data_IF_696946102315
#
_entry.id   IF_696946102315
#
_cell.length_a   1.000
_cell.length_b   1.000
_cell.length_c   1.000
_cell.angle_alpha   90.00
_cell.angle_beta   90.00
_cell.angle_gamma   90.00
#
_symmetry.space_group_name_H-M   'P 1'
#
loop_
_entity.id
_entity.type
_entity.pdbx_description
1 polymer ?
#
# COMPACT_ATOMS: atom_id res chain seq x y z
N UNK A 1 -4.60 3.78 -16.95
CA UNK A 1 -4.22 5.15 -17.04
C UNK A 1 -2.73 5.23 -17.68
N UNK A 2 -1.98 4.57 -18.29
CA UNK A 2 -0.97 4.49 -18.64
C UNK A 2 -1.19 3.81 -20.22
N UNK A 3 -2.37 2.73 -20.26
CA UNK A 3 -2.57 2.23 -21.90
C UNK A 3 -3.65 3.01 -22.60
N UNK A 4 -3.43 4.31 -22.16
CA UNK A 4 -4.37 5.62 -22.98
C UNK A 4 -5.89 5.64 -22.87
N UNK A 5 -6.65 4.32 -22.44
CA UNK A 5 -8.21 4.56 -21.94
C UNK A 5 -8.43 5.19 -20.96
N UNK A 6 -9.60 5.48 -21.34
CA UNK A 6 -9.54 7.35 -20.20
C UNK A 6 -10.39 5.98 -19.48
N UNK A 7 -9.94 6.63 -18.45
CA UNK A 7 -10.77 5.58 -16.59
C UNK A 7 -11.33 6.84 -15.97
N UNK A 8 -11.51 7.58 -16.60
CA UNK A 8 -12.14 9.01 -15.68
C UNK A 8 -11.84 9.62 -14.69
N UNK A 9 -10.40 9.51 -14.66
CA UNK A 9 -9.39 10.73 -13.50
C UNK A 9 -8.76 11.56 -15.06
N UNK A 10 -9.61 12.63 -14.39
CA UNK A 10 -9.12 14.11 -15.24
C UNK A 10 -7.93 14.60 -15.14
N UNK A 11 -7.09 14.40 -14.32
CA UNK A 11 -6.07 14.35 -13.85
C UNK A 11 -4.72 12.89 -14.53
N UNK A 12 -4.99 12.56 -15.12
CA UNK A 12 -4.44 11.50 -15.71
C UNK A 12 -3.15 11.92 -16.50
N UNK A 13 -3.61 12.64 -17.17
CA UNK A 13 -3.06 13.42 -18.46
C UNK A 13 -1.48 13.80 -17.61
N UNK A 14 -1.44 14.42 -16.81
CA UNK A 14 -0.33 14.90 -16.29
C UNK A 14 0.86 14.36 -16.24
N UNK A 15 0.59 12.41 -15.71
CA UNK A 15 1.23 11.70 -15.37
C UNK A 15 1.74 10.89 -16.03
N UNK A 16 0.74 10.74 -17.65
CA UNK A 16 1.19 10.18 -18.79
C UNK A 16 2.11 11.06 -19.72
N UNK A 17 1.38 12.25 -19.72
CA UNK A 17 2.52 12.92 -20.80
C UNK A 17 3.69 13.26 -20.49
N UNK A 18 4.06 12.56 -19.41
CA UNK A 18 5.47 13.41 -18.81
C UNK A 18 6.17 12.54 -18.20
N UNK A 19 7.69 11.78 -18.76
CA UNK A 19 8.53 11.10 -18.76
C UNK A 19 8.40 10.72 -17.43
N UNK A 20 8.66 11.67 -16.28
CA UNK A 20 8.98 11.78 -15.19
C UNK A 20 7.73 11.45 -14.15
N UNK A 21 6.02 11.91 -14.35
CA UNK A 21 5.00 11.06 -13.95
C UNK A 21 4.80 9.62 -14.42
N UNK A 22 5.21 9.25 -15.91
CA UNK A 22 5.50 7.84 -15.92
C UNK A 22 6.28 6.61 -15.06
N UNK A 23 7.42 7.44 -14.88
CA UNK A 23 7.99 6.64 -14.08
C UNK A 23 7.64 6.90 -12.77
N UNK A 24 7.60 7.50 -12.34
CA UNK A 24 7.23 7.95 -10.80
C UNK A 24 5.60 6.84 -10.40
N UNK A 25 4.89 6.32 -11.65
CA UNK A 25 3.70 5.41 -11.38
C UNK A 25 3.89 4.32 -11.53
N UNK A 26 5.02 3.95 -12.69
CA UNK A 26 5.85 2.84 -12.76
C UNK A 26 6.39 2.33 -11.74
N UNK A 27 7.35 3.44 -10.91
CA UNK A 27 7.87 2.93 -9.71
C UNK A 27 6.92 2.64 -8.67
N UNK A 28 5.58 3.27 -8.49
CA UNK A 28 4.80 3.02 -7.64
C UNK A 28 4.43 1.47 -7.20
N UNK A 29 4.06 1.23 -8.54
CA UNK A 29 3.24 -0.32 -9.07
C UNK A 29 4.93 -1.22 -9.03
N UNK A 30 5.89 -0.96 -9.33
CA UNK A 30 6.33 -2.34 -8.72
C UNK A 30 7.02 -2.25 -7.31
N UNK A 31 6.80 -1.41 -6.50
CA UNK A 31 6.72 -1.01 -5.00
C UNK A 31 6.31 -1.75 -4.41
N UNK A 32 4.40 -2.00 -4.56
CA UNK A 32 3.55 -2.23 -4.37
C UNK A 32 3.30 -3.91 -4.94
N UNK A 33 3.77 -4.23 -6.10
CA UNK A 33 3.60 -5.60 -6.59
C UNK A 33 4.53 -6.38 -5.23
N UNK A 34 6.13 -5.80 -5.54
CA UNK A 34 7.43 -5.93 -4.96
C UNK A 34 6.93 -5.92 -3.18
N UNK A 35 5.72 -5.33 -2.45
CA UNK A 35 5.46 -5.49 -1.29
C UNK A 35 4.43 -6.85 -1.30
N UNK A 36 3.52 -6.30 -1.99
CA UNK A 36 2.41 -7.32 -2.38
C UNK A 36 3.45 -9.11 -1.92
N UNK A 37 4.62 -9.11 -2.63
CA UNK A 37 4.68 -10.66 -2.94
C UNK A 37 5.78 -10.58 -1.67
N UNK A 38 6.45 -9.60 -0.82
CA UNK A 38 6.84 -9.77 0.54
C UNK A 38 6.23 -10.14 1.66
N UNK A 39 5.03 -9.65 1.51
CA UNK A 39 3.74 -10.26 2.41
C UNK A 39 3.68 -11.32 2.08
N UNK A 40 3.81 -12.12 0.36
CA UNK A 40 3.52 -13.39 0.85
C UNK A 40 4.66 -14.25 1.09
N UNK A 41 5.84 -13.69 0.88
CA UNK A 41 7.02 -13.98 1.61
C UNK A 41 6.85 -14.55 3.20
N UNK A 42 6.11 -13.56 3.68
CA UNK A 42 6.23 -13.65 5.33
C UNK A 42 5.36 -14.57 5.96
N UNK A 43 4.36 -15.08 4.88
CA UNK A 43 3.65 -16.28 5.37
C UNK A 43 3.84 -17.46 4.19
N UNK A 44 5.10 -17.77 3.85
CA UNK A 44 5.40 -18.84 2.92
C UNK A 44 7.09 -19.08 3.52
N UNK A 45 7.75 -20.32 3.15
CA UNK A 45 8.81 -20.85 3.44
C UNK A 45 10.21 -19.83 2.58
N UNK A 46 9.18 -18.53 1.07
CA UNK A 46 10.28 -17.65 0.77
C UNK A 46 10.91 -16.92 2.00
N UNK A 47 10.30 -16.44 2.58
CA UNK A 47 10.66 -15.47 3.47
C UNK A 47 11.84 -15.81 4.24
N UNK A 48 12.66 -17.40 4.30
CA UNK A 48 13.84 -17.92 4.94
C UNK A 48 14.75 -18.64 4.26
N UNK A 49 14.23 -19.12 2.85
CA UNK A 49 15.40 -18.97 1.34
C UNK A 49 14.89 -18.43 0.82
N UNK A 50 15.91 -17.62 0.02
CA UNK A 50 15.48 -17.16 -1.28
C UNK A 50 14.99 -18.40 -2.42
N UNK A 51 14.30 -18.45 -3.20
CA UNK A 51 13.84 -18.86 -4.00
C UNK A 51 14.98 -19.32 -4.61
N UNK A 52 15.15 -20.93 -5.32
CA UNK A 52 16.34 -21.45 -6.30
C UNK A 52 16.25 -20.82 -7.53
N UNK A 53 15.01 -20.22 -8.36
CA UNK A 53 15.38 -19.64 -9.10
C UNK A 53 15.64 -18.12 -9.40
N UNK A 54 16.08 -17.44 -8.06
CA UNK A 54 16.74 -16.33 -8.49
C UNK A 54 17.92 -15.90 -8.59
N UNK A 55 18.24 -15.83 -10.00
CA UNK A 55 19.83 -15.43 -9.94
C UNK A 55 20.82 -14.97 -8.94
N UNK A 56 21.62 -15.66 -8.80
CA UNK A 56 22.74 -15.06 -7.65
C UNK A 56 22.41 -15.09 -6.39
N UNK A 57 21.42 -15.59 -6.05
CA UNK A 57 20.74 -15.09 -4.73
C UNK A 57 19.98 -16.95 -4.18
N UNK A 58 19.41 -17.92 -5.19
CA UNK A 58 18.66 -18.08 -4.97
C UNK A 58 19.60 -19.16 -3.99
N UNK A 59 18.54 -20.33 -2.99
CA UNK A 59 19.22 -21.51 -2.01
C UNK A 59 19.75 -20.41 -0.64
N UNK A 60 19.92 -19.11 -0.32
CA UNK A 60 20.81 -18.17 0.74
C UNK A 60 19.49 -18.48 1.40
N UNK A 61 20.13 -18.45 2.45
CA UNK A 61 18.95 -18.06 3.56
C UNK A 61 18.91 -16.61 3.82
N UNK A 62 17.96 -16.29 4.54
CA UNK A 62 17.19 -14.91 4.95
C UNK A 62 17.15 -14.47 6.41
N UNK A 63 18.50 -13.87 6.57
CA UNK A 63 18.80 -13.35 7.95
C UNK A 63 17.12 -12.84 8.78
N UNK A 64 17.24 -13.83 9.80
CA UNK A 64 15.44 -13.08 10.38
C UNK A 64 15.22 -12.23 10.64
N UNK A 65 16.34 -11.51 11.11
CA UNK A 65 16.09 -10.03 11.03
C UNK A 65 15.42 -8.92 10.20
N UNK A 66 16.15 -9.36 9.11
CA UNK A 66 15.74 -8.68 7.68
C UNK A 66 14.28 -8.20 7.71
N UNK A 67 13.40 -9.33 7.53
CA UNK A 67 11.87 -9.11 6.77
C UNK A 67 11.24 -8.38 8.42
N UNK A 68 11.63 -8.75 9.86
CA UNK A 68 11.04 -8.31 11.01
C UNK A 68 11.59 -6.87 10.71
N UNK A 69 12.38 -6.26 10.70
CA UNK A 69 12.97 -5.01 10.25
C UNK A 69 12.02 -3.95 8.96
N UNK A 70 12.27 -4.44 8.00
CA UNK A 70 11.72 -4.07 6.87
C UNK A 70 10.22 -3.89 6.77
N UNK A 71 9.70 -5.01 7.48
CA UNK A 71 8.29 -5.09 7.34
C UNK A 71 7.93 -4.51 8.48
N UNK A 72 8.61 -4.48 9.99
CA UNK A 72 7.87 -3.56 10.67
C UNK A 72 7.97 -2.06 10.19
N UNK A 73 9.14 -1.64 9.71
CA UNK A 73 8.84 -0.06 9.03
C UNK A 73 8.13 0.01 8.30
N UNK A 74 7.66 -1.00 7.07
CA UNK A 74 6.47 -0.68 6.01
C UNK A 74 5.49 -0.97 6.90
N UNK A 75 4.87 -1.92 7.84
CA UNK A 75 4.06 -1.25 8.61
C UNK A 75 3.79 -0.23 9.39
N UNK A 76 4.60 0.29 10.18
CA UNK A 76 4.79 1.74 10.80
C UNK A 76 4.33 2.96 9.36
N UNK A 77 4.99 2.55 8.68
CA UNK A 77 4.90 3.81 7.35
C UNK A 77 3.24 3.69 7.00
N UNK A 78 2.82 2.34 6.58
CA UNK A 78 1.37 2.11 6.40
C UNK A 78 0.46 2.46 7.30
N UNK A 79 0.02 2.17 8.94
CA UNK A 79 -0.12 2.98 9.69
C UNK A 79 -0.20 4.26 9.72
N UNK A 80 1.31 5.19 9.56
CA UNK A 80 1.43 6.44 9.50
C UNK A 80 0.41 7.20 8.35
N UNK A 81 0.35 6.47 7.17
CA UNK A 81 -0.06 6.70 5.50
C UNK A 81 -1.61 6.99 6.10
N UNK A 82 -2.15 5.51 5.91
CA UNK A 82 -3.52 5.25 5.99
C UNK A 82 -4.28 5.73 6.50
N UNK A 83 -3.70 6.01 8.23
CA UNK A 83 -4.67 6.43 9.58
C UNK A 83 -4.72 8.26 9.43
N UNK A 84 -3.96 8.72 8.80
CA UNK A 84 -3.34 10.08 8.59
C UNK A 84 -3.88 10.46 7.43
N UNK A 85 -4.34 9.74 6.43
CA UNK A 85 -5.36 10.34 5.37
C UNK A 85 -6.97 9.81 5.84
N UNK A 86 -7.41 8.52 6.78
CA UNK A 86 -8.58 8.63 6.89
C UNK A 86 -8.77 10.03 7.90
N UNK A 87 -7.97 10.31 8.93
CA UNK A 87 -8.45 11.38 10.32
C UNK A 87 -8.23 12.33 8.80
N UNK A 88 -7.71 12.70 8.04
CA UNK A 88 -7.78 14.11 7.10
C UNK A 88 -9.02 14.21 6.36
N UNK A 89 -9.34 12.98 5.87
CA UNK A 89 -10.73 12.66 5.56
C UNK A 89 -11.68 13.25 6.45
N UNK A 90 -12.09 12.13 7.68
CA UNK A 90 -12.82 12.61 8.62
C UNK A 90 -13.32 14.07 9.17
N UNK A 91 -12.02 14.23 9.52
CA UNK A 91 -12.25 15.80 9.84
C UNK A 91 -12.62 16.76 9.03
N UNK A 92 -12.15 16.83 7.90
CA UNK A 92 -12.41 17.59 6.78
C UNK A 92 -13.97 17.60 6.31
N UNK A 93 -14.41 15.66 6.62
CA UNK A 93 -16.07 16.17 6.86
C UNK A 93 -17.17 16.47 7.32
N UNK A 94 -15.94 16.70 8.69
CA UNK A 94 -16.93 17.07 10.20
C UNK A 94 -16.69 19.17 10.02
N UNK A 95 -15.97 19.15 9.44
CA UNK A 95 -15.33 21.24 9.59
C UNK A 95 -16.73 21.88 8.03
N UNK A 96 -17.04 23.39 8.91
CA UNK A 96 -17.37 24.17 8.07
C UNK A 96 -16.33 25.17 8.54
N UNK A 97 -16.50 25.98 6.85
CA UNK A 97 -16.61 25.05 5.47
C UNK A 97 -15.59 24.18 5.48
N UNK A 98 -15.85 22.80 4.24
CA UNK A 98 -15.25 21.46 4.66
C UNK A 98 -13.96 22.06 3.86
N UNK A 99 -12.60 21.36 4.34
CA UNK A 99 -11.21 21.26 3.86
C UNK A 99 -11.26 20.33 2.18
N UNK A 100 -10.29 20.65 1.97
CA UNK A 100 -9.87 19.82 0.49
C UNK A 100 -10.02 18.33 1.04
N UNK A 101 -10.73 17.88 0.02
CA UNK A 101 -11.25 16.10 0.07
C UNK A 101 -11.32 15.58 -1.33
N UNK A 102 -10.88 14.20 -1.70
CA UNK A 102 -11.57 13.68 -2.75
C UNK A 102 -12.99 13.42 -2.77
N UNK A 103 -13.18 14.06 -1.95
CA UNK A 103 -15.10 13.73 -1.66
C UNK A 103 -16.01 15.23 -2.45
N UNK A 104 -14.81 16.66 -2.41
CA UNK A 104 -15.43 17.93 -2.92
C UNK A 104 -16.48 17.43 -4.04
N UNK A 105 -17.22 18.30 -4.21
CA UNK A 105 -18.99 18.25 -4.38
C UNK A 105 -19.88 16.75 -4.75
N UNK A 106 -19.45 16.32 -3.74
CA UNK A 106 -20.07 14.93 -3.76
C UNK A 106 -21.38 15.18 -3.28
N UNK A 107 -22.37 14.72 -2.99
CA UNK A 107 -23.47 14.48 -1.76
C UNK A 107 -23.48 13.76 -0.94
N UNK A 108 -23.92 14.04 0.46
CA UNK A 108 -23.83 13.42 1.50
C UNK A 108 -23.51 11.61 1.40
N UNK A 109 -24.49 11.56 0.57
CA UNK A 109 -24.35 9.77 0.49
C UNK A 109 -23.49 9.26 -0.36
N UNK A 110 -22.81 10.09 -1.73
CA UNK A 110 -21.99 9.76 -2.66
C UNK A 110 -20.38 9.68 -1.17
N UNK A 111 -20.79 10.04 -0.77
CA UNK A 111 -18.89 10.68 0.29
C UNK A 111 -19.23 9.45 1.32
N UNK A 112 -20.25 8.60 1.50
CA UNK A 112 -20.77 7.61 2.37
C UNK A 112 -20.36 6.54 1.84
N UNK A 113 -20.42 5.85 0.67
CA UNK A 113 -20.63 4.92 -0.80
C UNK A 113 -18.77 5.37 -0.73
N UNK A 114 -18.73 6.15 -1.25
CA UNK A 114 -16.76 6.11 -1.09
C UNK A 114 -16.65 5.97 0.32
N UNK A 115 -16.90 6.60 1.57
CA UNK A 115 -15.83 5.61 2.55
C UNK A 115 -16.29 4.65 3.28
N UNK A 116 -17.26 3.78 2.73
CA UNK A 116 -17.37 2.44 2.74
C UNK A 116 -16.28 1.64 1.67
N UNK A 117 -16.41 1.98 0.78
CA UNK A 117 -15.47 1.19 -0.15
C UNK A 117 -14.02 1.38 -0.06
N UNK A 118 -13.43 2.68 0.87
CA UNK A 118 -12.29 2.45 1.37
C UNK A 118 -12.10 2.10 2.55
N UNK A 119 -13.13 1.52 3.36
CA UNK A 119 -13.08 1.42 4.73
C UNK A 119 -12.31 -0.23 4.80
N UNK A 120 -12.09 -1.19 4.28
CA UNK A 120 -11.49 -1.87 4.08
C UNK A 120 -10.30 -2.01 4.60
N UNK A 121 -9.63 -0.69 3.65
CA UNK A 121 -7.72 -0.04 3.63
C UNK A 121 -7.23 0.18 5.07
N UNK A 122 -8.40 0.43 5.99
CA UNK A 122 -7.57 0.58 7.71
C UNK A 122 -7.53 -0.60 7.94
N UNK A 123 -7.68 -1.73 7.52
CA UNK A 123 -7.57 -3.37 7.81
C UNK A 123 -5.51 -3.60 7.07
N UNK A 124 -5.43 -2.79 6.30
CA UNK A 124 -3.90 -3.44 6.06
C UNK A 124 -2.53 -3.05 6.69
N UNK A 125 -2.82 -2.88 7.97
CA UNK A 125 -2.01 -2.43 8.65
C UNK A 125 -1.93 -3.28 9.38
N UNK A 126 -2.83 -3.53 10.04
CA UNK A 126 -3.50 -4.71 10.96
C UNK A 126 -2.96 -6.15 10.69
N UNK A 127 -3.33 -6.48 9.51
CA UNK A 127 -3.05 -7.54 9.05
C UNK A 127 -2.01 -7.85 8.34
N UNK A 128 -0.76 -6.95 8.20
CA UNK A 128 0.66 -6.78 7.98
C UNK A 128 1.08 -7.00 9.67
N UNK A 129 0.49 -6.37 10.73
CA UNK A 129 1.28 -6.53 12.23
C UNK A 129 1.05 -7.91 12.07
N UNK A 130 -0.11 -8.45 12.11
CA UNK A 130 -0.27 -10.39 11.99
C UNK A 130 0.95 -10.72 11.76
N UNK A 131 0.67 -10.72 10.17
CA UNK A 131 1.46 -11.87 9.60
C UNK A 131 3.30 -11.97 9.81
N UNK A 132 3.40 -10.08 10.60
CA UNK A 132 5.10 -10.21 10.72
C UNK A 132 5.02 -10.83 12.35
N UNK A 133 4.01 -10.99 13.38
CA UNK A 133 3.77 -11.54 14.55
C UNK A 133 3.40 -13.50 13.89
N UNK A 134 3.01 -13.47 13.33
CA UNK A 134 2.95 -15.22 12.49
C UNK A 134 4.74 -15.67 12.17
N UNK A 135 5.25 -14.45 11.60
CA UNK A 135 6.21 -14.97 10.91
C UNK A 135 7.26 -15.07 12.07
N UNK A 136 7.08 -14.16 13.20
CA UNK A 136 8.37 -14.16 14.38
C UNK A 136 7.96 -15.38 15.07
N UNK A 137 7.04 -16.05 15.48
CA UNK A 137 6.46 -17.22 16.40
C UNK A 137 7.04 -18.62 15.21
N UNK A 138 6.48 -18.74 14.48
CA UNK A 138 6.44 -19.31 13.18
C UNK A 138 8.28 -19.92 13.22
N UNK A 139 9.01 -19.02 13.22
CA UNK A 139 10.15 -19.23 13.29
C UNK A 139 10.79 -19.16 15.01
N UNK A 140 10.78 -19.39 15.63
CA UNK A 140 11.18 -19.51 17.62
C UNK A 140 11.46 -21.06 17.20
#
# INVERSE_FOLDING_TARGET
>A
MMAGADVGFRDAYRYRDSTGGTVYVLALEVIQVGAAVACVGLCRPWGEVVPRWVPGLGGRPIPRRLPLVLGGAGDALLYLVVYSVAFRFARAALSDPPGWTPAQGMSPGQTWVLALAYAPMLLWPAALTVALVGYRRGRA
#
